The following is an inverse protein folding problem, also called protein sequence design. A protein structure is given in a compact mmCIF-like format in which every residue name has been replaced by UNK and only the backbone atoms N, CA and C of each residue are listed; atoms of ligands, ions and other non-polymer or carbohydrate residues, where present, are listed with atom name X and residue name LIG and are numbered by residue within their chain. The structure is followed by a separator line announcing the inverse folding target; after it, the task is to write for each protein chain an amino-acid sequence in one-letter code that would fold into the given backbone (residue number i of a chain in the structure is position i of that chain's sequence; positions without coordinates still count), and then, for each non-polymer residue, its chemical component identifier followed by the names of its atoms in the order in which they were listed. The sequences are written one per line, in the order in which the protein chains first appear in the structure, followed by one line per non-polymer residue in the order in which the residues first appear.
data_IF_117952255275
#
_entry.id   IF_117952255275
#
_cell.length_a   1.000
_cell.length_b   1.000
_cell.length_c   1.000
_cell.angle_alpha   90.00
_cell.angle_beta   90.00
_cell.angle_gamma   90.00
#
_symmetry.space_group_name_H-M   'P 1'
#
loop_
_entity.id
_entity.type
_entity.pdbx_description
1 polymer ?
#
# COMPACT_ATOMS: atom_id res chain seq x y z
N UNK A 1 -5.87 -11.87 4.18
CA UNK A 1 -6.84 -10.74 3.97
C UNK A 1 -6.88 -10.71 2.39
N UNK A 2 -7.30 -11.72 1.75
CA UNK A 2 -7.08 -11.66 0.09
C UNK A 2 -7.22 -10.29 -0.29
N UNK A 3 -8.30 -9.34 -0.21
CA UNK A 3 -8.94 -8.21 -1.07
C UNK A 3 -7.37 -7.35 -0.89
N UNK A 4 -6.88 -7.50 0.54
CA UNK A 4 -5.77 -6.18 0.35
C UNK A 4 -4.50 -6.97 -0.55
N UNK A 5 -4.22 -7.86 -0.70
CA UNK A 5 -3.53 -8.61 -1.26
C UNK A 5 -3.30 -7.90 -3.04
N UNK A 6 -4.60 -8.12 -3.04
CA UNK A 6 -5.30 -8.09 -5.10
C UNK A 6 -5.33 -6.72 -5.01
N UNK A 7 -5.60 -5.51 -4.04
CA UNK A 7 -5.44 -4.00 -4.17
C UNK A 7 -3.86 -4.01 -4.24
N UNK A 8 -3.09 -4.44 -4.14
CA UNK A 8 -1.44 -4.23 -3.92
C UNK A 8 -1.07 -4.86 -5.28
N UNK A 9 -1.29 -6.19 -5.99
CA UNK A 9 -1.21 -6.58 -6.84
C UNK A 9 -1.47 -5.57 -7.96
N UNK A 10 -3.01 -5.07 -8.41
CA UNK A 10 -3.53 -4.54 -8.95
C UNK A 10 -3.18 -3.05 -9.04
N UNK A 11 -3.11 -2.25 -7.92
CA UNK A 11 -2.56 -0.64 -8.32
C UNK A 11 -0.67 -0.77 -8.10
N UNK A 12 0.10 -1.76 -7.70
CA UNK A 12 1.40 -1.72 -7.26
C UNK A 12 2.46 -2.40 -8.36
N UNK A 13 1.44 -3.47 -9.12
CA UNK A 13 2.14 -4.59 -9.44
C UNK A 13 2.85 -5.27 -8.76
N UNK A 14 2.91 -5.21 -7.50
CA UNK A 14 3.39 -6.88 -6.77
C UNK A 14 3.27 -8.36 -7.19
N UNK A 15 4.52 -8.96 -6.95
CA UNK A 15 3.85 -10.35 -6.89
C UNK A 15 3.20 -10.42 -5.50
N UNK A 16 2.39 -12.33 -5.51
CA UNK A 16 1.73 -12.28 -5.03
C UNK A 16 2.36 -12.94 -3.57
N UNK A 17 3.23 -13.28 -3.56
CA UNK A 17 4.01 -13.12 -2.16
C UNK A 17 4.63 -11.79 -1.59
N UNK A 18 5.05 -10.96 -2.22
CA UNK A 18 5.19 -9.51 -1.40
C UNK A 18 3.91 -9.06 -1.12
N UNK A 19 2.77 -9.09 -1.96
CA UNK A 19 1.80 -8.25 -1.71
C UNK A 19 1.09 -8.95 -0.49
N UNK A 20 1.56 -10.27 -0.16
CA UNK A 20 1.00 -11.18 1.07
C UNK A 20 1.71 -10.61 1.59
N UNK A 21 3.31 -10.40 1.89
CA UNK A 21 4.26 -9.79 3.38
C UNK A 21 3.79 -9.01 3.63
N UNK A 22 3.29 -7.64 2.98
CA UNK A 22 2.63 -6.56 2.69
C UNK A 22 1.50 -6.34 3.41
N UNK A 23 0.66 -7.35 2.74
CA UNK A 23 -0.72 -7.17 3.67
C UNK A 23 -0.71 -7.89 5.62
N UNK A 24 0.47 -9.04 5.23
CA UNK A 24 0.58 -9.55 7.12
C UNK A 24 1.48 -8.44 7.54
N UNK A 25 2.08 -7.96 6.93
CA UNK A 25 2.43 -6.80 8.38
C UNK A 25 1.68 -5.62 8.58
N UNK A 26 0.61 -5.39 7.76
CA UNK A 26 -0.72 -4.38 7.55
C UNK A 26 -1.52 -4.84 9.44
N UNK A 27 -1.42 -6.07 9.10
CA UNK A 27 -2.54 -7.08 9.81
C UNK A 27 -2.19 -7.38 11.26
N UNK A 28 -0.22 -7.13 11.48
CA UNK A 28 -0.12 -7.51 12.50
C UNK A 28 -0.02 -5.97 13.52
N UNK A 29 1.24 -5.20 12.45
CA UNK A 29 1.72 -3.73 12.76
C UNK A 29 0.41 -3.07 12.77
N UNK A 30 -0.15 -3.20 11.92
CA UNK A 30 -1.71 -1.80 11.82
C UNK A 30 -1.40 -0.88 10.51
N UNK A 31 0.44 -1.18 10.03
CA UNK A 31 0.33 -0.16 9.22
C UNK A 31 1.81 -1.13 8.05
N UNK A 32 2.04 -0.28 6.81
CA UNK A 32 3.16 -0.88 6.34
C UNK A 32 3.17 -0.36 5.16
N UNK A 33 4.79 -0.04 4.75
CA UNK A 33 4.97 0.89 3.44
C UNK A 33 5.09 0.07 2.35
N UNK A 34 4.45 0.83 1.52
CA UNK A 34 3.69 -0.31 0.27
C UNK A 34 4.54 0.23 -0.75
N UNK A 35 4.71 1.63 -0.61
CA UNK A 35 5.54 2.65 -2.04
C UNK A 35 6.68 3.55 -1.87
N UNK A 36 7.33 3.95 -2.32
CA UNK A 36 8.11 5.02 -2.20
C UNK A 36 8.38 5.78 -3.53
N UNK A 37 8.02 6.58 -3.25
CA UNK A 37 7.92 8.05 -4.76
C UNK A 37 7.87 8.87 -4.10
N UNK A 38 8.03 9.96 -5.37
CA UNK A 38 7.75 11.56 -5.36
C UNK A 38 6.34 11.51 -4.59
N UNK A 39 6.49 13.18 -4.25
CA UNK A 39 5.12 13.44 -3.56
C UNK A 39 3.96 13.44 -4.35
N UNK A 40 4.05 13.50 -5.62
CA UNK A 40 3.10 13.90 -6.85
C UNK A 40 1.94 12.27 -6.96
N UNK A 41 3.14 11.44 -6.91
CA UNK A 41 2.48 10.55 -6.89
C UNK A 41 1.85 9.60 -5.59
N UNK A 42 3.15 9.91 -4.70
CA UNK A 42 2.24 9.41 -3.45
C UNK A 42 0.86 10.27 -3.17
N UNK A 43 0.82 11.16 -3.32
CA UNK A 43 -0.94 11.62 -2.98
C UNK A 43 -1.86 11.11 -4.28
N UNK A 44 -1.44 10.90 -5.28
CA UNK A 44 -2.28 9.54 -6.24
C UNK A 44 -2.19 8.78 -5.67
N UNK A 45 -1.66 8.01 -5.28
CA UNK A 45 -1.77 6.32 -4.49
C UNK A 45 -2.47 6.21 -3.29
N UNK A 46 -2.41 7.37 -2.51
CA UNK A 46 -3.55 7.38 -1.66
C UNK A 46 -5.14 7.77 -2.10
N UNK A 47 -5.08 8.35 -2.85
CA UNK A 47 -6.67 8.75 -3.40
C UNK A 47 -7.09 7.27 -4.21
N UNK A 48 -6.07 6.72 -4.52
CA UNK A 48 -6.51 5.51 -5.30
C UNK A 48 -6.92 4.65 -4.23
N UNK A 49 -6.21 3.97 -3.29
CA UNK A 49 -6.23 3.63 -2.05
C UNK A 49 -7.19 3.72 -1.52
N UNK A 50 -7.88 4.61 -1.27
CA UNK A 50 -9.36 5.04 -0.76
C UNK A 50 -10.47 4.96 -1.41
N UNK A 51 -9.89 5.24 -2.83
CA UNK A 51 -11.33 4.50 -3.83
C UNK A 51 -11.47 2.77 -3.77
N UNK A 52 -10.43 2.55 -3.19
CA UNK A 52 -10.23 0.72 -3.15
C UNK A 52 -10.76 0.60 -1.80
N UNK A 53 -10.97 1.59 -0.59
CA UNK A 53 -11.80 1.55 0.43
C UNK A 53 -10.20 0.95 2.00
N UNK A 54 -10.06 1.23 1.10
CA UNK A 54 -8.14 0.88 2.23
C UNK A 54 -7.91 2.06 2.72
N UNK A 55 -7.71 2.38 4.13
CA UNK A 55 -7.01 3.44 4.42
C UNK A 55 -5.59 3.59 4.26
N UNK A 56 -5.20 5.12 3.75
CA UNK A 56 -3.93 5.03 3.79
C UNK A 56 -3.54 6.33 3.92
N UNK A 57 -2.10 6.82 4.22
CA UNK A 57 -1.49 8.11 4.33
C UNK A 57 0.19 7.68 3.76
N UNK A 58 0.66 8.86 3.57
CA UNK A 58 1.58 8.86 2.79
C UNK A 58 2.52 9.93 3.89
N UNK A 59 3.85 9.78 4.17
CA UNK A 59 4.79 10.02 5.19
C UNK A 59 6.09 10.38 4.50
N UNK A 60 6.68 12.12 4.99
CA UNK A 60 8.15 11.77 3.95
C UNK A 60 9.04 10.98 4.77
N UNK A 61 10.06 9.76 3.51
CA UNK A 61 10.81 8.96 4.30
C UNK A 61 12.06 10.07 5.06
N UNK A 62 12.49 10.23 6.26
CA UNK A 62 13.19 10.59 6.77
C UNK A 62 14.59 9.60 6.79
N UNK A 63 15.68 9.85 6.36
CA UNK A 63 17.30 8.97 6.58
C UNK A 63 17.13 8.23 7.61
#
# INVERSE_FOLDING_TARGET
MSYVVYVFQTLFGMPYEEATTKMMEVHKQGRSIVKVCDREDAEVYVEKLHAFGLQATMERVDE
#
